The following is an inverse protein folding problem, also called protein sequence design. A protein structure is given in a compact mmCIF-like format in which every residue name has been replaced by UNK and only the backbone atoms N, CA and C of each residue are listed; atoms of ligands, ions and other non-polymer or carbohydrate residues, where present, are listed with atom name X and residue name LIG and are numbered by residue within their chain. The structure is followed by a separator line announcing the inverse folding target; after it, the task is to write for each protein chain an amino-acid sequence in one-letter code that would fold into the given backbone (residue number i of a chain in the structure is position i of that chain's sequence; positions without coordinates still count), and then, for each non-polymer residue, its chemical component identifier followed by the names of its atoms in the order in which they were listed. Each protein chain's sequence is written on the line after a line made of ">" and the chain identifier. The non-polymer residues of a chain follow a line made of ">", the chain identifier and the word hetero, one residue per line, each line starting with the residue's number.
data_IF_904691540923
#
_entry.id   IF_904691540923
#
_cell.length_a   1.000
_cell.length_b   1.000
_cell.length_c   1.000
_cell.angle_alpha   90.00
_cell.angle_beta   90.00
_cell.angle_gamma   90.00
#
_symmetry.space_group_name_H-M   'P 1'
#
loop_
_entity.id
_entity.type
_entity.pdbx_description
1 polymer ?
#
# COMPACT_ATOMS: atom_id res chain seq x y z
N UNK A 1 12.85 40.65 52.89
CA UNK A 1 14.21 40.91 52.87
C UNK A 1 14.70 39.87 53.21
N UNK A 2 16.05 39.50 51.88
CA UNK A 2 17.36 39.12 52.44
C UNK A 2 17.67 37.46 52.37
N UNK A 3 17.58 36.47 51.72
CA UNK A 3 18.40 35.54 51.70
C UNK A 3 17.79 34.28 50.66
N UNK A 4 17.58 34.96 48.90
CA UNK A 4 17.78 33.87 48.11
C UNK A 4 18.25 34.50 47.23
N UNK A 5 19.47 34.59 47.21
CA UNK A 5 20.50 35.38 46.39
C UNK A 5 21.81 34.83 46.90
N UNK A 6 22.74 33.82 45.81
CA UNK A 6 23.48 32.86 45.76
C UNK A 6 23.31 31.35 46.84
N UNK A 7 23.44 30.20 45.54
CA UNK A 7 24.84 29.13 45.64
C UNK A 7 24.04 28.11 44.96
N UNK A 8 24.25 27.75 43.58
CA UNK A 8 24.58 26.40 43.41
C UNK A 8 25.16 26.40 41.61
N UNK A 9 26.03 26.37 41.71
CA UNK A 9 26.80 26.15 40.33
C UNK A 9 27.77 25.21 40.75
N UNK A 10 27.58 23.75 39.77
CA UNK A 10 27.94 22.66 39.73
C UNK A 10 27.19 21.35 40.20
N UNK A 11 27.00 20.36 40.16
CA UNK A 11 25.88 19.36 39.56
C UNK A 11 26.20 18.36 41.25
N UNK A 12 25.14 18.34 42.07
CA UNK A 12 24.51 17.47 43.16
C UNK A 12 23.68 16.93 42.42
N UNK A 13 23.60 15.88 41.48
CA UNK A 13 22.63 14.87 41.43
C UNK A 13 22.17 13.89 42.52
N UNK A 14 21.13 14.86 43.21
CA UNK A 14 20.71 14.62 44.82
C UNK A 14 20.24 13.35 44.84
N UNK A 15 20.64 13.15 46.12
CA UNK A 15 20.75 11.82 47.03
C UNK A 15 19.70 11.09 46.07
N UNK A 16 18.43 11.73 46.38
CA UNK A 16 17.05 11.38 46.45
C UNK A 16 16.96 10.95 45.32
N UNK A 17 17.52 11.41 43.94
CA UNK A 17 17.35 10.98 42.54
C UNK A 17 18.07 9.40 42.48
N UNK A 18 19.07 9.56 43.38
CA UNK A 18 19.80 8.28 43.20
C UNK A 18 19.71 7.01 43.80
N UNK A 19 18.84 7.60 45.24
CA UNK A 19 17.64 6.21 46.05
C UNK A 19 16.79 5.90 45.25
N UNK A 20 15.74 6.90 44.76
CA UNK A 20 14.79 6.55 43.96
C UNK A 20 14.94 5.45 42.47
N UNK A 21 16.08 6.05 41.79
CA UNK A 21 16.51 5.19 40.63
C UNK A 21 16.56 3.55 40.95
N UNK A 22 17.76 3.55 42.53
CA UNK A 22 18.41 2.05 42.84
C UNK A 22 16.90 1.60 43.37
N UNK A 23 15.86 2.08 44.12
CA UNK A 23 14.97 1.33 44.60
C UNK A 23 14.04 1.04 43.52
N UNK A 24 13.62 1.58 42.40
CA UNK A 24 13.04 1.22 40.95
C UNK A 24 13.71 0.20 39.86
N UNK A 25 14.98 -0.17 40.28
CA UNK A 25 15.93 -0.70 39.81
C UNK A 25 15.44 -1.94 40.23
N UNK A 26 15.52 -2.19 42.09
CA UNK A 26 15.59 -3.19 42.77
C UNK A 26 13.73 -3.68 42.55
N UNK A 27 12.97 -3.07 42.47
CA UNK A 27 11.39 -3.19 42.23
C UNK A 27 11.15 -3.73 40.78
N UNK A 28 11.84 -3.46 39.66
CA UNK A 28 11.92 -4.04 38.64
C UNK A 28 12.31 -5.33 38.03
N UNK A 29 13.77 -5.29 39.04
CA UNK A 29 14.23 -6.68 39.00
C UNK A 29 13.46 -7.90 39.54
N UNK A 30 12.52 -7.37 40.51
CA UNK A 30 10.94 -8.42 41.19
C UNK A 30 10.04 -8.35 40.75
N UNK A 31 10.05 -8.20 39.03
CA UNK A 31 8.99 -7.68 38.55
C UNK A 31 7.78 -7.12 38.69
N UNK A 32 8.13 -6.71 39.96
CA UNK A 32 6.67 -6.24 40.45
C UNK A 32 6.29 -4.86 40.00
N UNK A 33 7.24 -4.08 38.65
CA UNK A 33 6.46 -3.37 38.00
C UNK A 33 5.72 -3.11 36.89
N UNK A 34 4.97 -2.95 36.61
CA UNK A 34 4.03 -3.45 35.15
C UNK A 34 5.20 -2.99 33.90
N UNK A 35 5.42 -3.76 32.71
CA UNK A 35 5.97 -3.69 31.80
C UNK A 35 6.27 -1.76 31.33
N UNK A 36 4.89 -1.17 31.01
CA UNK A 36 4.70 0.33 30.84
C UNK A 36 5.54 1.19 31.31
N UNK A 37 5.72 0.99 33.11
CA UNK A 37 5.40 1.83 33.99
C UNK A 37 7.54 1.85 33.54
N UNK A 38 7.42 0.41 33.62
CA UNK A 38 9.29 0.32 33.20
C UNK A 38 9.88 1.44 31.56
N UNK A 39 9.09 1.44 31.06
CA UNK A 39 9.29 1.54 29.41
C UNK A 39 9.11 3.25 30.02
N UNK A 40 8.01 3.80 30.76
CA UNK A 40 8.13 5.46 31.15
C UNK A 40 9.25 5.89 31.51
N UNK A 41 9.65 5.35 32.90
CA UNK A 41 11.21 5.57 33.36
C UNK A 41 11.97 5.66 32.96
N UNK A 42 12.84 4.62 32.47
CA UNK A 42 13.56 4.60 31.30
C UNK A 42 13.51 5.64 30.26
N UNK A 43 12.70 5.64 29.29
CA UNK A 43 12.42 6.94 28.64
C UNK A 43 12.45 8.45 29.65
N UNK A 44 11.72 8.74 30.75
CA UNK A 44 12.29 9.68 31.28
C UNK A 44 13.28 9.92 31.69
N UNK A 45 15.04 8.79 31.91
CA UNK A 45 16.15 9.27 32.14
C UNK A 45 16.98 9.70 31.20
N UNK A 46 16.69 8.58 29.53
CA UNK A 46 17.48 8.38 28.72
C UNK A 46 16.79 9.44 27.79
N UNK A 47 15.91 9.82 27.43
CA UNK A 47 15.14 10.55 26.80
C UNK A 47 14.92 12.27 27.22
N UNK A 48 15.86 12.89 26.97
CA UNK A 48 15.66 14.75 26.97
C UNK A 48 14.52 15.25 26.63
N UNK A 49 14.13 14.39 25.37
CA UNK A 49 12.42 15.25 25.12
C UNK A 49 12.17 14.60 26.00
N UNK A 50 11.30 13.91 25.83
CA UNK A 50 10.44 12.72 27.10
C UNK A 50 10.55 13.25 28.61
N UNK A 51 11.52 13.62 28.91
CA UNK A 51 11.71 14.40 30.13
C UNK A 51 11.13 15.80 30.33
N UNK A 52 11.80 16.65 29.75
CA UNK A 52 11.34 17.88 29.40
C UNK A 52 9.45 17.79 29.03
N UNK A 53 9.01 17.17 28.55
CA UNK A 53 7.31 16.78 28.06
C UNK A 53 6.89 16.88 29.48
N UNK A 54 7.31 15.67 30.30
CA UNK A 54 6.28 15.80 31.48
C UNK A 54 6.34 16.68 32.71
N UNK A 55 7.52 17.55 32.49
CA UNK A 55 7.72 18.48 33.40
C UNK A 55 7.11 19.56 32.62
N UNK A 56 6.28 19.75 31.37
CA UNK A 56 5.33 20.79 30.88
C UNK A 56 4.10 20.26 31.19
N UNK A 57 3.68 18.88 31.07
CA UNK A 57 1.95 18.86 31.02
C UNK A 57 1.81 18.83 33.17
N UNK A 58 2.93 19.27 33.71
CA UNK A 58 2.19 19.77 35.46
C UNK A 58 2.21 21.12 35.21
N UNK A 59 3.01 21.59 34.30
CA UNK A 59 2.69 23.48 33.94
C UNK A 59 1.31 23.77 33.16
N UNK A 60 0.82 22.37 32.30
CA UNK A 60 0.03 22.97 31.21
C UNK A 60 -1.61 22.59 32.26
N UNK A 61 -1.49 21.85 33.07
CA UNK A 61 -2.46 21.24 33.77
C UNK A 61 -3.00 22.67 34.33
N UNK A 62 -2.28 23.68 34.92
CA UNK A 62 -2.72 25.21 35.22
C UNK A 62 -3.19 25.67 34.39
N UNK A 63 -3.53 25.80 33.17
CA UNK A 63 -3.88 26.32 32.14
C UNK A 63 -5.22 26.69 32.12
N UNK A 64 -6.25 27.59 31.69
CA UNK A 64 -7.38 27.67 31.34
C UNK A 64 -7.97 27.08 30.36
N UNK A 65 -8.86 25.79 30.36
CA UNK A 65 -9.54 24.77 29.22
C UNK A 65 -10.33 25.39 28.61
N UNK A 66 -9.69 26.72 28.23
CA UNK A 66 -11.05 27.83 27.23
C UNK A 66 -10.16 28.38 26.17
N UNK A 67 -9.26 27.81 25.24
CA UNK A 67 -9.13 27.63 23.60
C UNK A 67 -8.78 26.23 23.18
N UNK A 68 -9.50 25.78 22.23
CA UNK A 68 -9.16 24.79 21.53
C UNK A 68 -7.70 24.53 21.27
N UNK A 69 -6.74 24.49 21.60
CA UNK A 69 -5.53 24.46 20.89
C UNK A 69 -5.70 23.41 19.71
N UNK A 70 -4.84 23.83 18.72
CA UNK A 70 -4.68 23.05 17.51
C UNK A 70 -4.07 21.81 17.93
N UNK A 71 -4.96 20.56 17.51
CA UNK A 71 -4.46 19.24 17.61
C UNK A 71 -3.44 18.94 16.30
N UNK A 72 -2.10 18.70 16.98
CA UNK A 72 -1.37 18.28 15.48
C UNK A 72 -1.53 16.63 14.81
N UNK A 73 -0.66 16.50 14.07
CA UNK A 73 -1.51 14.88 13.58
C UNK A 73 0.10 14.86 12.70
N UNK A 74 0.56 13.95 13.11
CA UNK A 74 1.84 13.46 12.05
C UNK A 74 2.31 12.35 12.08
N UNK A 75 3.07 11.68 11.22
CA UNK A 75 3.11 10.17 11.19
C UNK A 75 4.44 9.64 11.32
N UNK A 76 5.18 8.71 11.68
CA UNK A 76 6.04 7.55 11.97
C UNK A 76 6.74 7.23 10.12
N UNK A 77 7.50 8.17 9.50
CA UNK A 77 8.09 7.71 8.02
C UNK A 77 8.62 6.23 7.68
N UNK A 78 8.14 5.16 7.78
CA UNK A 78 8.87 4.01 7.30
C UNK A 78 9.33 3.93 6.21
N UNK A 79 10.08 2.95 5.82
CA UNK A 79 10.04 2.13 4.31
C UNK A 79 11.03 2.76 3.19
N UNK A 80 10.74 3.15 2.04
CA UNK A 80 11.49 3.97 1.25
C UNK A 80 10.22 4.72 0.59
N UNK A 81 10.47 5.45 -0.36
CA UNK A 81 9.75 6.28 -1.02
C UNK A 81 8.09 6.10 -1.68
N UNK A 82 7.81 4.80 -2.19
CA UNK A 82 6.35 4.55 -2.53
C UNK A 82 5.85 4.33 -0.71
N UNK A 83 6.54 3.97 0.06
CA UNK A 83 5.77 4.14 1.48
C UNK A 83 5.65 5.51 1.95
N UNK A 84 6.96 6.05 1.47
CA UNK A 84 6.52 7.49 2.34
C UNK A 84 5.46 8.38 1.71
N UNK A 85 5.55 8.15 0.48
CA UNK A 85 4.04 8.61 -0.32
C UNK A 85 2.96 8.52 0.28
N UNK A 86 2.03 7.23 0.52
CA UNK A 86 1.65 6.49 1.38
C UNK A 86 1.41 7.38 2.55
N UNK A 87 2.21 7.22 3.62
CA UNK A 87 2.31 7.83 4.63
C UNK A 87 1.77 9.73 4.43
N UNK A 88 2.75 10.11 3.80
CA UNK A 88 2.01 11.45 3.63
C UNK A 88 0.63 11.94 3.23
N UNK A 89 0.28 11.04 2.00
CA UNK A 89 -0.56 11.35 1.65
C UNK A 89 -1.77 10.67 2.64
N UNK A 90 -1.94 10.06 3.16
CA UNK A 90 -2.85 9.23 3.79
C UNK A 90 -2.74 10.28 5.46
N UNK A 91 -1.68 10.73 5.76
CA UNK A 91 -1.47 11.49 6.83
C UNK A 91 -2.50 13.15 6.28
N UNK A 92 -2.31 13.89 5.24
CA UNK A 92 -2.97 14.58 4.35
C UNK A 92 -4.73 14.64 5.00
N UNK A 93 -4.83 13.22 3.96
CA UNK A 93 -6.43 12.97 3.85
C UNK A 93 -6.99 13.15 5.76
N UNK A 94 -6.31 11.89 6.69
CA UNK A 94 -6.52 11.96 7.82
C UNK A 94 -6.92 13.39 9.04
N UNK A 95 -5.50 14.23 8.56
CA UNK A 95 -5.63 15.55 9.68
C UNK A 95 -6.67 16.44 9.13
N UNK A 96 -7.42 16.05 7.76
CA UNK A 96 -8.21 17.10 7.16
C UNK A 96 -10.01 16.71 7.93
N UNK A 97 -9.82 15.19 7.64
CA UNK A 97 -11.24 14.49 8.36
C UNK A 97 -11.46 14.82 9.55
N UNK A 98 -10.13 15.11 10.38
CA UNK A 98 -10.15 15.50 12.13
C UNK A 98 -10.05 16.73 12.44
N UNK A 99 -9.91 17.62 11.41
CA UNK A 99 -9.33 19.11 11.23
C UNK A 99 -8.24 19.61 12.15
N UNK A 100 -6.95 18.65 11.97
CA UNK A 100 -6.20 18.60 12.41
C UNK A 100 -4.73 19.57 11.81
N UNK A 101 -4.39 20.25 12.58
CA UNK A 101 -3.01 20.90 11.95
C UNK A 101 -1.90 19.59 11.70
N UNK A 102 -1.79 19.33 10.22
CA UNK A 102 -0.41 18.37 9.86
C UNK A 102 0.69 19.18 10.10
N UNK A 103 1.44 18.18 10.68
CA UNK A 103 2.54 18.15 11.24
C UNK A 103 3.92 17.19 10.64
N UNK A 104 4.41 17.51 9.76
CA UNK A 104 6.05 16.96 9.85
C UNK A 104 7.02 17.73 9.80
N UNK A 105 8.11 17.37 10.56
CA UNK A 105 8.86 17.73 10.44
C UNK A 105 10.18 18.10 8.96
N UNK A 106 10.53 19.26 8.57
CA UNK A 106 11.32 19.98 7.84
C UNK A 106 12.42 18.57 7.65
N UNK A 107 13.22 18.00 8.93
CA UNK A 107 14.24 16.90 8.84
C UNK A 107 13.30 15.72 8.10
N UNK A 108 12.57 15.01 8.86
CA UNK A 108 11.64 14.05 8.28
C UNK A 108 11.55 14.34 6.90
N UNK A 109 10.89 15.22 6.36
CA UNK A 109 11.16 15.25 4.93
C UNK A 109 12.13 15.49 4.00
N UNK A 110 13.22 16.24 4.06
CA UNK A 110 14.49 15.78 3.95
C UNK A 110 15.18 14.49 4.01
N UNK A 111 14.82 14.03 4.94
CA UNK A 111 15.18 12.41 5.28
C UNK A 111 14.77 11.12 4.12
N UNK A 112 13.23 11.57 4.20
CA UNK A 112 13.00 10.69 2.90
C UNK A 112 12.91 11.73 1.67
N UNK A 113 13.27 12.85 0.90
CA UNK A 113 13.80 12.88 -0.32
C UNK A 113 12.55 13.49 -0.64
N UNK A 114 11.06 13.18 -0.17
CA UNK A 114 9.75 13.98 -0.59
C UNK A 114 9.90 15.58 -1.39
N UNK A 115 10.71 16.55 0.05
CA UNK A 115 10.68 17.55 -0.53
C UNK A 115 12.15 17.65 -1.42
N UNK A 116 13.03 16.77 -2.27
CA UNK A 116 13.66 17.11 -3.12
C UNK A 116 13.25 16.09 -4.54
N UNK A 117 12.18 15.57 -4.02
CA UNK A 117 11.25 15.21 -5.82
C UNK A 117 10.13 16.06 -5.68
N UNK A 118 9.34 16.33 -5.08
CA UNK A 118 8.19 17.24 -5.57
C UNK A 118 8.00 18.68 -4.21
N UNK A 119 7.24 19.13 -5.12
CA UNK A 119 6.57 20.86 -4.32
C UNK A 119 5.47 20.62 -3.27
N UNK A 120 6.03 19.68 -2.30
CA UNK A 120 5.27 19.66 -1.21
C UNK A 120 5.10 20.66 -0.19
N UNK A 121 3.66 21.35 -0.53
CA UNK A 121 3.59 22.61 0.74
C UNK A 121 2.83 22.50 2.02
N UNK A 122 2.23 21.28 2.05
CA UNK A 122 1.89 20.84 3.86
C UNK A 122 2.81 20.88 4.49
N UNK A 123 4.41 21.62 4.46
CA UNK A 123 4.96 21.37 5.73
C UNK A 123 4.76 22.15 6.36
N UNK A 124 4.89 22.13 7.71
CA UNK A 124 4.91 22.65 9.10
C UNK A 124 5.98 22.51 10.12
N UNK A 125 6.79 23.52 10.52
CA UNK A 125 8.07 23.37 11.09
C UNK A 125 7.78 23.35 13.10
N UNK A 126 6.13 23.66 13.40
CA UNK A 126 6.33 23.71 14.48
C UNK A 126 5.88 22.58 15.00
N UNK A 127 6.96 22.00 16.13
CA UNK A 127 7.37 21.25 17.09
C UNK A 127 5.94 20.41 17.81
N UNK A 128 5.37 19.59 17.47
CA UNK A 128 3.70 19.34 18.81
C UNK A 128 4.56 18.79 20.11
N UNK A 129 4.54 19.64 21.07
CA UNK A 129 5.30 18.82 22.15
C UNK A 129 3.96 18.07 22.86
N UNK A 130 4.53 17.08 23.05
CA UNK A 130 4.13 15.58 23.38
C UNK A 130 3.16 15.33 22.69
N UNK A 131 3.30 13.75 21.97
CA UNK A 131 2.08 13.36 21.20
C UNK A 131 1.90 11.66 21.72
N UNK A 132 0.71 11.69 21.57
CA UNK A 132 0.00 10.45 21.74
C UNK A 132 0.45 9.29 20.50
N UNK A 133 1.43 8.13 20.53
CA UNK A 133 1.66 7.00 19.59
C UNK A 133 -0.20 6.43 19.18
N UNK A 134 -0.48 6.25 18.00
CA UNK A 134 -1.79 5.93 17.56
C UNK A 134 -0.82 4.56 16.45
N UNK A 135 -2.00 3.26 16.24
CA UNK A 135 -0.96 2.06 14.78
C UNK A 135 -2.52 2.06 14.03
N UNK A 136 -1.71 1.93 13.04
CA UNK A 136 -2.76 1.08 12.14
C UNK A 136 -3.37 -0.14 12.26
N UNK A 137 -4.18 -0.58 12.22
CA UNK A 137 -4.58 -2.11 12.46
C UNK A 137 -3.65 -2.81 11.07
N UNK A 138 -3.77 -2.66 10.12
CA UNK A 138 -3.00 -3.37 8.94
C UNK A 138 -2.69 -2.39 8.12
N UNK A 139 -1.57 -2.87 7.53
CA UNK A 139 -0.80 -1.85 6.42
C UNK A 139 -1.35 -1.69 5.35
N UNK A 140 -2.17 -2.06 4.50
CA UNK A 140 -2.54 -2.46 3.64
C UNK A 140 -4.11 -2.08 3.26
N UNK A 141 -4.47 -1.71 4.51
CA UNK A 141 -5.99 -1.63 4.68
C UNK A 141 -6.54 -0.34 4.95
N UNK A 142 -7.93 -0.23 5.30
CA UNK A 142 -8.58 0.97 5.26
C UNK A 142 -9.21 1.05 6.48
N UNK A 143 -8.56 1.74 7.66
CA UNK A 143 -9.17 1.87 8.83
C UNK A 143 -9.93 2.97 9.60
N UNK A 144 -11.07 2.39 9.93
CA UNK A 144 -12.15 3.49 10.13
C UNK A 144 -11.75 4.47 11.01
N UNK A 145 -11.37 4.14 11.99
CA UNK A 145 -10.92 4.54 13.41
C UNK A 145 -9.81 5.82 13.38
N UNK A 146 -9.42 5.97 12.53
CA UNK A 146 -8.20 7.00 11.44
C UNK A 146 -9.29 8.45 11.48
N UNK A 147 -10.69 8.25 11.06
CA UNK A 147 -11.76 9.11 10.94
C UNK A 147 -11.93 9.81 11.85
N UNK A 148 -12.06 9.54 13.11
CA UNK A 148 -12.53 10.16 14.15
C UNK A 148 -11.06 9.82 15.30
N UNK A 149 -10.04 10.64 15.33
CA UNK A 149 -9.15 10.69 16.73
C UNK A 149 -9.25 11.10 17.69
N UNK A 150 -8.91 10.81 18.70
CA UNK A 150 -9.06 11.85 19.97
C UNK A 150 -8.54 13.03 19.93
N UNK A 151 -8.79 14.10 20.54
CA UNK A 151 -8.36 15.17 20.96
C UNK A 151 -7.14 15.31 21.48
N UNK A 152 -5.98 15.21 21.14
CA UNK A 152 -4.81 15.26 21.51
C UNK A 152 -3.53 14.96 20.14
N UNK A 153 -2.43 15.92 20.76
CA UNK A 153 -1.21 15.72 19.51
C UNK A 153 -1.07 13.96 19.46
N UNK A 154 -0.49 13.94 17.67
CA UNK A 154 -1.10 12.37 17.82
C UNK A 154 0.06 12.04 16.59
N UNK A 155 0.84 10.94 17.33
CA UNK A 155 1.64 10.48 15.91
C UNK A 155 1.11 9.12 15.10
N UNK A 156 0.84 9.01 14.14
CA UNK A 156 0.10 7.61 13.25
C UNK A 156 1.28 6.92 13.25
N UNK A 157 1.64 5.42 13.67
CA UNK A 157 2.47 4.39 13.47
C UNK A 157 1.78 3.77 12.30
N UNK A 158 2.36 3.09 11.13
CA UNK A 158 2.02 2.81 10.11
C UNK A 158 2.68 2.96 8.78
N UNK A 159 2.08 2.30 7.83
CA UNK A 159 2.33 2.63 6.42
C UNK A 159 1.56 3.28 5.56
N UNK A 160 -0.05 3.07 6.20
CA UNK A 160 -0.88 3.64 5.61
C UNK A 160 -1.57 3.53 4.18
N UNK A 161 -1.35 2.50 3.55
CA UNK A 161 -1.16 2.11 2.24
C UNK A 161 -2.67 1.55 1.92
N UNK A 162 -3.38 2.88 1.92
CA UNK A 162 -5.03 2.92 1.29
C UNK A 162 -5.25 4.20 0.63
N UNK A 163 -6.00 4.12 -0.55
CA UNK A 163 -6.36 5.01 -1.25
C UNK A 163 -7.35 5.87 -1.18
N UNK A 164 -8.03 5.09 0.01
CA UNK A 164 -9.52 5.85 0.89
C UNK A 164 -9.32 7.09 1.77
N UNK A 165 -8.05 6.75 2.34
CA UNK A 165 -7.39 8.02 3.59
C UNK A 165 -7.76 9.31 2.93
N UNK A 166 -7.23 9.30 1.32
CA UNK A 166 -6.94 10.56 0.60
C UNK A 166 -7.98 10.63 -0.55
N UNK A 167 -8.31 9.70 -0.84
CA UNK A 167 -9.41 10.51 -1.67
C UNK A 167 -10.63 11.69 -1.98
N UNK A 168 -10.99 11.71 -0.72
CA UNK A 168 -11.57 13.45 -0.50
C UNK A 168 -10.58 14.24 -0.99
N UNK A 169 -9.61 14.14 -0.52
CA UNK A 169 -8.46 15.66 -0.84
C UNK A 169 -7.43 14.88 -2.22
N UNK A 170 -7.93 14.42 -2.65
CA UNK A 170 -7.05 13.82 -4.11
C UNK A 170 -6.28 15.01 -4.93
N UNK A 171 -7.22 16.20 -5.06
CA UNK A 171 -6.50 17.22 -6.31
C UNK A 171 -5.56 17.88 -5.22
N UNK A 172 -6.05 18.34 -3.82
CA UNK A 172 -4.68 18.17 -2.74
C UNK A 172 -3.42 17.35 -2.77
N UNK A 173 -3.80 16.22 -2.71
CA UNK A 173 -3.20 15.27 -2.81
C UNK A 173 -1.68 15.66 -4.62
N UNK A 174 -2.76 15.76 -5.33
CA UNK A 174 -1.61 15.61 -6.80
C UNK A 174 -1.01 16.93 -6.90
N UNK A 175 -1.40 18.28 -6.03
CA UNK A 175 -0.85 19.41 -6.27
C UNK A 175 0.54 19.45 -5.84
N UNK A 176 0.42 18.53 -4.34
CA UNK A 176 1.55 18.28 -3.38
C UNK A 176 2.97 17.81 -4.18
N UNK A 177 2.06 16.68 -4.63
CA UNK A 177 3.28 15.93 -5.96
C UNK A 177 3.45 16.08 -7.07
N UNK A 178 3.21 17.39 -7.53
CA UNK A 178 3.86 17.74 -8.62
C UNK A 178 5.65 17.91 -8.49
N UNK A 179 6.33 17.27 -9.44
CA UNK A 179 7.39 16.96 -9.63
C UNK A 179 8.28 18.63 -9.81
N UNK A 180 9.39 18.49 -8.92
CA UNK A 180 10.54 19.74 -9.16
C UNK A 180 10.53 19.41 -10.88
N UNK A 181 11.00 20.71 -10.88
CA UNK A 181 11.63 21.15 -12.44
C UNK A 181 12.58 20.16 -13.05
N UNK A 182 13.59 19.96 -12.56
CA UNK A 182 14.66 19.54 -12.62
C UNK A 182 14.67 17.89 -12.97
N UNK A 183 13.75 17.31 -12.01
CA UNK A 183 13.61 15.76 -12.01
C UNK A 183 12.78 15.50 -13.49
N UNK A 184 11.14 16.76 -13.65
CA UNK A 184 10.59 16.61 -14.57
C UNK A 184 10.86 16.20 -16.04
N UNK A 185 11.76 17.12 -16.41
CA UNK A 185 12.87 17.57 -17.29
C UNK A 185 13.70 16.47 -17.19
N UNK A 186 14.63 16.00 -16.99
CA UNK A 186 15.46 15.30 -16.93
C UNK A 186 14.65 13.43 -17.61
N UNK A 187 13.13 13.26 -16.56
CA UNK A 187 12.45 12.10 -17.17
C UNK A 187 11.55 12.66 -18.54
N UNK A 188 11.31 13.66 -18.60
CA UNK A 188 11.13 14.22 -19.89
C UNK A 188 11.88 13.74 -21.42
N UNK A 189 12.94 14.45 -21.19
CA UNK A 189 14.44 14.20 -22.07
C UNK A 189 14.16 12.44 -22.41
N UNK A 190 14.41 11.84 -21.69
CA UNK A 190 14.90 10.39 -21.74
C UNK A 190 13.29 9.88 -22.04
N UNK A 191 12.30 9.89 -21.70
CA UNK A 191 10.63 9.75 -22.53
C UNK A 191 10.98 10.18 -23.99
N UNK A 192 11.23 11.18 -24.33
CA UNK A 192 11.30 11.87 -26.06
C UNK A 192 12.14 10.73 -26.36
N UNK A 193 13.14 10.79 -26.17
CA UNK A 193 14.76 9.92 -26.92
C UNK A 193 13.98 8.40 -27.03
N UNK A 194 13.40 8.02 -26.17
CA UNK A 194 12.78 6.25 -26.23
C UNK A 194 11.08 6.10 -26.79
N UNK A 195 10.60 7.54 -27.02
CA UNK A 195 8.93 7.62 -27.74
C UNK A 195 9.62 8.49 -28.96
N UNK A 196 9.27 7.62 -30.41
CA UNK A 196 9.36 8.08 -31.65
C UNK A 196 8.20 9.12 -31.76
N UNK A 197 8.77 10.31 -32.60
CA UNK A 197 7.14 11.04 -32.56
C UNK A 197 6.36 11.00 -34.15
N UNK A 198 6.80 9.63 -34.75
CA UNK A 198 6.36 9.33 -36.06
C UNK A 198 5.15 9.09 -36.19
N UNK A 199 4.31 8.11 -34.95
CA UNK A 199 3.37 7.59 -34.64
C UNK A 199 2.79 7.43 -33.21
N UNK A 200 1.03 8.00 -33.80
CA UNK A 200 0.46 8.22 -32.37
C UNK A 200 0.27 7.09 -31.23
N UNK A 201 1.12 6.83 -30.61
CA UNK A 201 1.08 5.12 -29.59
C UNK A 201 0.61 5.68 -28.43
N UNK A 202 -0.53 4.73 -28.07
CA UNK A 202 -0.37 5.27 -26.76
C UNK A 202 0.70 4.79 -25.66
N UNK A 203 1.15 5.52 -25.01
CA UNK A 203 2.73 4.78 -24.08
C UNK A 203 2.07 3.95 -22.63
N UNK A 204 2.49 2.97 -22.63
CA UNK A 204 2.68 2.21 -21.33
C UNK A 204 3.89 1.78 -20.66
N UNK A 205 3.86 2.42 -19.44
CA UNK A 205 5.04 1.88 -18.67
C UNK A 205 4.48 1.05 -18.00
N UNK A 206 5.79 0.12 -17.96
CA UNK A 206 5.86 -1.29 -17.23
C UNK A 206 6.88 -1.38 -15.80
N UNK A 207 6.17 -1.06 -14.78
CA UNK A 207 6.85 -1.25 -13.93
C UNK A 207 7.04 -2.31 -13.23
N UNK A 208 8.50 -2.31 -13.04
CA UNK A 208 8.84 -4.06 -12.61
C UNK A 208 9.59 -3.90 -11.53
N UNK A 209 9.01 -4.84 -10.25
CA UNK A 209 9.63 -4.64 -8.85
C UNK A 209 10.18 -6.16 -8.63
N UNK A 210 11.70 -6.40 -8.26
CA UNK A 210 12.13 -7.60 -8.17
C UNK A 210 13.02 -7.65 -7.25
N UNK A 211 13.91 -6.88 -7.21
CA UNK A 211 15.45 -7.77 -6.07
C UNK A 211 15.13 -7.52 -4.61
N UNK A 212 14.63 -7.03 -4.46
CA UNK A 212 14.21 -7.02 -2.42
C UNK A 212 13.19 -8.25 -2.12
N UNK A 213 11.93 -8.16 -2.99
CA UNK A 213 10.93 -8.82 -3.48
C UNK A 213 11.49 -10.21 -3.55
N UNK A 214 12.33 -10.93 -3.95
CA UNK A 214 13.08 -11.57 -3.96
C UNK A 214 13.79 -12.62 -2.80
N UNK A 215 14.48 -11.68 -2.10
CA UNK A 215 14.76 -11.93 -0.83
C UNK A 215 14.33 -12.94 0.19
N UNK A 216 14.87 -14.50 0.51
CA UNK A 216 13.97 -15.44 1.05
C UNK A 216 13.08 -15.02 2.57
N UNK A 217 13.40 -14.04 3.05
CA UNK A 217 12.30 -13.22 4.56
C UNK A 217 11.41 -13.00 3.84
N UNK A 218 11.31 -11.84 2.88
CA UNK A 218 10.48 -11.32 2.03
C UNK A 218 9.96 -12.73 1.38
N UNK A 219 10.19 -13.25 0.71
CA UNK A 219 9.18 -14.46 -0.02
C UNK A 219 8.60 -15.41 1.10
N UNK A 220 9.06 -15.28 2.33
CA UNK A 220 8.36 -15.94 3.67
C UNK A 220 7.30 -15.35 3.83
N UNK A 221 7.12 -14.12 4.01
CA UNK A 221 6.27 -13.41 4.62
C UNK A 221 5.00 -13.29 3.62
N UNK A 222 5.09 -13.32 2.37
CA UNK A 222 4.01 -12.96 1.14
C UNK A 222 4.83 -11.93 -0.14
N UNK A 223 5.94 -11.66 0.13
CA UNK A 223 6.17 -10.98 -1.31
C UNK A 223 6.57 -11.95 -2.27
N UNK A 224 5.72 -11.65 -3.17
CA UNK A 224 6.16 -12.12 -4.19
C UNK A 224 6.44 -11.18 -5.78
N UNK A 225 7.29 -11.77 -6.48
CA UNK A 225 7.65 -10.98 -7.45
C UNK A 225 6.56 -11.34 -9.03
N UNK A 226 5.78 -10.72 -9.80
CA UNK A 226 5.09 -10.84 -10.99
C UNK A 226 6.08 -11.69 -11.68
N UNK A 227 5.50 -12.85 -12.42
CA UNK A 227 6.55 -13.98 -12.92
C UNK A 227 5.65 -13.26 -14.56
N UNK A 228 6.59 -14.16 -15.54
CA UNK A 228 6.50 -13.74 -17.49
C UNK A 228 5.18 -13.81 -17.36
N UNK A 229 4.53 -15.09 -17.16
CA UNK A 229 3.05 -14.67 -17.68
C UNK A 229 1.96 -13.70 -17.03
N UNK A 230 2.48 -13.41 -16.24
CA UNK A 230 1.41 -11.82 -15.86
C UNK A 230 2.13 -11.39 -16.70
N UNK A 231 3.34 -10.71 -17.05
CA UNK A 231 3.72 -9.21 -18.18
C UNK A 231 3.35 -9.58 -19.54
N UNK A 232 3.01 -11.33 -20.12
CA UNK A 232 2.41 -11.89 -21.52
C UNK A 232 1.11 -11.08 -21.44
N UNK A 233 0.49 -11.98 -20.44
CA UNK A 233 -1.37 -11.53 -20.07
C UNK A 233 -1.56 -9.61 -20.39
N UNK A 234 -0.76 -9.01 -19.17
CA UNK A 234 -0.98 -7.60 -19.02
C UNK A 234 -0.58 -6.42 -20.53
N UNK A 235 0.72 -7.07 -21.22
CA UNK A 235 0.80 -6.64 -22.38
C UNK A 235 -0.16 -6.85 -23.69
N UNK A 236 -0.45 -8.11 -23.70
CA UNK A 236 -1.53 -8.63 -24.94
C UNK A 236 -2.65 -8.17 -24.52
N UNK A 237 -2.97 -7.74 -23.00
CA UNK A 237 -4.52 -6.55 -22.46
C UNK A 237 -4.08 -5.61 -22.97
N UNK A 238 -3.61 -4.81 -22.75
CA UNK A 238 -3.21 -3.28 -23.18
C UNK A 238 -2.87 -3.36 -25.01
N UNK A 239 -2.46 -4.78 -25.39
CA UNK A 239 -2.16 -4.19 -27.04
C UNK A 239 -4.10 -4.75 -27.67
N UNK A 240 -4.63 -5.39 -27.09
CA UNK A 240 -6.01 -5.97 -27.39
C UNK A 240 -7.19 -4.35 -27.27
N UNK A 241 -6.43 -3.29 -26.03
CA UNK A 241 -7.33 -2.31 -25.80
C UNK A 241 -6.87 -1.21 -26.59
N UNK A 242 -5.49 -1.02 -26.72
CA UNK A 242 -5.40 -0.08 -28.04
C UNK A 242 -4.94 -0.45 -29.11
N UNK A 243 -5.61 -1.25 -29.67
CA UNK A 243 -5.39 -1.74 -31.07
C UNK A 243 -4.15 -1.72 -31.20
N UNK A 244 -3.35 -2.46 -30.97
CA UNK A 244 -1.99 -2.74 -31.25
C UNK A 244 -0.57 -1.85 -31.34
N UNK A 245 -1.61 -0.56 -30.99
CA UNK A 245 -0.97 0.77 -31.31
C UNK A 245 -0.33 1.05 -29.84
N UNK A 246 0.60 0.57 -29.50
CA UNK A 246 1.08 0.78 -28.04
C UNK A 246 2.71 1.25 -27.86
N UNK A 247 3.21 1.68 -27.38
CA UNK A 247 5.17 2.02 -26.75
C UNK A 247 4.67 1.31 -25.32
N UNK A 248 5.85 0.01 -25.21
CA UNK A 248 6.23 -0.13 -24.34
C UNK A 248 7.54 0.70 -23.59
N UNK A 249 7.33 1.08 -22.39
CA UNK A 249 8.85 1.53 -21.55
C UNK A 249 8.60 0.75 -20.22
N UNK A 250 9.92 -0.29 -19.93
CA UNK A 250 10.12 -1.14 -18.62
C UNK A 250 11.15 -0.52 -18.44
N UNK A 251 10.52 -0.18 -16.46
CA UNK A 251 11.73 0.70 -15.75
C UNK A 251 11.47 -0.46 -14.32
N UNK A 252 12.36 -0.63 -13.94
CA UNK A 252 12.57 -1.28 -13.17
C UNK A 252 13.94 -1.39 -11.94
N UNK A 253 13.69 -1.66 -10.75
CA UNK A 253 14.88 -1.93 -10.01
C UNK A 253 15.90 -3.11 -10.53
N UNK A 254 15.68 -3.97 -11.71
CA UNK A 254 16.46 -5.26 -12.15
C UNK A 254 16.95 -5.00 -13.34
N UNK A 255 17.22 -4.31 -13.67
CA UNK A 255 17.37 -4.01 -15.14
C UNK A 255 17.73 -4.95 -16.25
N UNK A 256 18.72 -5.84 -16.16
CA UNK A 256 19.53 -7.20 -16.28
C UNK A 256 18.55 -8.31 -16.74
N UNK A 257 17.52 -8.45 -15.39
CA UNK A 257 16.03 -9.41 -15.84
C UNK A 257 15.40 -8.79 -16.48
N UNK A 258 14.97 -7.57 -16.99
CA UNK A 258 14.13 -7.00 -18.27
C UNK A 258 14.90 -7.28 -19.40
N UNK A 259 15.76 -6.79 -19.36
CA UNK A 259 16.55 -7.09 -20.82
C UNK A 259 16.65 -8.48 -21.53
N UNK A 260 16.61 -9.33 -20.36
CA UNK A 260 16.33 -10.60 -20.60
C UNK A 260 15.33 -10.85 -20.77
N UNK A 261 14.49 -11.17 -20.10
CA UNK A 261 12.51 -11.90 -20.15
C UNK A 261 12.14 -10.85 -20.43
N UNK A 262 12.25 -9.67 -21.18
CA UNK A 262 10.69 -8.63 -21.48
C UNK A 262 11.47 -8.16 -23.01
N UNK A 263 10.78 -9.15 -23.64
CA UNK A 263 10.95 -8.55 -25.46
C UNK A 263 9.93 -8.84 -26.08
N UNK A 264 9.19 -7.58 -25.52
CA UNK A 264 7.91 -7.80 -26.44
C UNK A 264 7.83 -6.31 -27.41
N UNK A 265 6.96 -6.82 -28.43
CA UNK A 265 7.15 -5.95 -29.60
C UNK A 265 7.03 -4.43 -29.06
N UNK A 266 7.28 -3.30 -29.53
CA UNK A 266 7.42 -1.72 -29.23
C UNK A 266 8.09 -2.02 -27.70
N UNK A 267 8.77 -2.33 -27.34
CA UNK A 267 9.26 -2.21 -26.09
C UNK A 267 10.28 -1.64 -25.64
N UNK A 268 10.73 -0.88 -24.72
CA UNK A 268 11.95 -0.66 -24.80
C UNK A 268 12.01 -0.61 -22.86
N UNK A 269 13.26 -1.30 -22.34
CA UNK A 269 14.16 -1.21 -20.80
C UNK A 269 14.74 0.20 -21.03
N UNK A 270 14.40 0.44 -20.19
CA UNK A 270 15.13 1.80 -19.84
C UNK A 270 16.20 1.45 -18.36
N UNK A 271 17.60 2.48 -18.35
CA UNK A 271 18.41 2.06 -17.53
C UNK A 271 18.29 3.12 -15.91
N UNK A 272 18.21 2.31 -15.14
CA UNK A 272 17.74 2.67 -13.65
C UNK A 272 18.64 4.40 -13.67
N UNK A 273 17.04 4.87 -12.98
CA UNK A 273 18.14 6.17 -12.86
C UNK A 273 17.82 6.51 -11.23
N UNK A 274 17.50 7.72 -10.67
CA UNK A 274 17.04 7.69 -9.75
C UNK A 274 15.79 7.58 -9.00
N UNK A 275 15.66 7.23 -7.90
CA UNK A 275 13.80 7.22 -7.82
C UNK A 275 13.02 8.10 -8.32
N UNK A 276 13.61 9.80 -8.00
CA UNK A 276 12.54 10.43 -8.69
C UNK A 276 12.54 10.80 -10.24
N UNK A 277 13.54 10.65 -10.75
CA UNK A 277 13.23 10.48 -11.98
C UNK A 277 12.68 8.94 -12.48
N UNK A 278 13.15 7.81 -12.56
CA UNK A 278 12.20 6.78 -12.36
C UNK A 278 10.60 7.00 -12.09
N UNK A 279 10.25 7.48 -11.23
CA UNK A 279 8.77 7.78 -10.77
C UNK A 279 8.13 9.01 -11.29
N UNK A 280 8.47 9.90 -12.32
CA UNK A 280 8.88 10.94 -13.59
C UNK A 280 8.25 9.99 -14.44
N UNK A 281 9.30 9.90 -15.18
CA UNK A 281 8.91 8.83 -16.18
C UNK A 281 7.47 7.94 -16.08
N UNK A 282 7.34 7.33 -15.23
CA UNK A 282 6.13 6.63 -14.65
C UNK A 282 4.61 7.47 -15.24
N UNK A 283 4.69 8.68 -14.20
CA UNK A 283 3.74 9.55 -14.28
C UNK A 283 3.94 10.01 -15.89
N UNK A 284 4.42 10.04 -16.65
CA UNK A 284 4.62 10.60 -17.96
C UNK A 284 3.67 10.02 -19.04
N UNK A 285 3.66 8.33 -18.80
CA UNK A 285 3.21 7.60 -19.60
C UNK A 285 1.41 7.10 -19.49
N UNK A 286 0.77 7.11 -20.28
CA UNK A 286 -0.95 7.24 -20.65
C UNK A 286 -1.44 5.84 -19.98
N UNK A 287 -0.52 5.02 -19.97
CA UNK A 287 -1.50 4.03 -18.85
C UNK A 287 -0.18 3.33 -18.47
N UNK A 288 -0.17 2.02 -17.60
CA UNK A 288 0.58 1.59 -16.63
C UNK A 288 0.39 0.29 -16.10
N UNK A 289 1.22 -0.65 -16.68
CA UNK A 289 1.16 -2.03 -16.37
C UNK A 289 2.13 -1.71 -14.66
N UNK A 290 1.37 -2.23 -13.35
CA UNK A 290 2.22 -2.93 -12.45
C UNK A 290 2.50 -3.87 -11.43
N UNK A 291 3.30 -4.33 -11.03
CA UNK A 291 3.57 -5.21 -10.34
C UNK A 291 3.07 -5.20 -9.09
N UNK A 292 3.97 -5.13 -8.06
CA UNK A 292 4.48 -5.30 -6.79
C UNK A 292 5.12 -3.97 -5.98
N UNK A 293 4.06 -4.80 -4.65
CA UNK A 293 4.81 -2.79 -3.77
C UNK A 293 4.36 -1.59 -4.29
N UNK A 294 4.62 -0.40 -3.69
CA UNK A 294 3.77 0.60 -3.85
C UNK A 294 5.02 1.77 -4.53
N UNK A 295 5.62 1.56 -5.19
CA UNK A 295 6.54 2.44 -6.15
C UNK A 295 5.49 2.12 -7.64
N UNK A 296 5.46 1.33 -7.92
CA UNK A 296 4.65 1.28 -9.64
C UNK A 296 3.35 1.51 -8.92
N UNK A 297 2.39 1.41 -7.95
CA UNK A 297 1.34 1.65 -7.44
C UNK A 297 1.37 3.32 -7.63
N UNK A 298 2.41 3.99 -7.56
CA UNK A 298 2.13 5.67 -7.15
C UNK A 298 2.80 5.89 -8.60
N UNK A 299 3.48 5.33 -9.08
CA UNK A 299 3.76 5.64 -10.81
C UNK A 299 2.53 6.15 -11.44
N UNK A 300 1.40 4.74 -11.54
CA UNK A 300 -0.01 4.45 -12.12
C UNK A 300 -0.47 5.60 -11.75
N UNK A 301 -0.93 5.88 -10.21
CA UNK A 301 -1.59 6.96 -9.78
C UNK A 301 -1.35 8.50 -9.91
N UNK A 302 0.17 8.47 -10.06
CA UNK A 302 0.65 10.14 -10.87
C UNK A 302 0.05 10.46 -12.27
N UNK A 303 0.29 8.91 -12.67
CA UNK A 303 -0.05 9.42 -14.48
C UNK A 303 -1.52 9.21 -14.60
N UNK A 304 -2.04 9.21 -13.90
CA UNK A 304 -3.66 9.00 -13.81
C UNK A 304 -4.24 8.29 -15.10
N UNK A 305 -4.12 7.29 -15.63
CA UNK A 305 -4.10 6.52 -17.03
C UNK A 305 -4.40 5.87 -16.77
N UNK A 306 -4.79 4.75 -17.97
CA UNK A 306 -5.20 3.12 -17.39
C UNK A 306 -4.49 2.73 -16.87
N UNK A 307 -4.99 1.85 -16.11
CA UNK A 307 -4.21 0.81 -15.29
C UNK A 307 -4.25 -0.29 -14.68
N UNK A 308 -3.55 -1.79 -15.17
CA UNK A 308 -3.42 -2.70 -14.76
C UNK A 308 -2.45 -2.77 -13.89
N UNK A 309 -2.84 -4.27 -12.71
CA UNK A 309 -2.14 -4.68 -11.70
C UNK A 309 -1.75 -6.36 -11.52
N UNK A 310 -0.73 -6.33 -11.17
CA UNK A 310 -0.52 -8.23 -10.44
C UNK A 310 -1.65 -8.89 -9.41
N UNK A 311 -2.73 -9.55 -10.11
CA UNK A 311 -3.32 -9.70 -9.36
C UNK A 311 -3.16 -10.72 -8.26
N UNK A 312 -2.50 -11.90 -8.50
CA UNK A 312 -1.58 -12.66 -7.42
C UNK A 312 -0.86 -12.38 -6.37
N UNK A 313 -0.36 -10.92 -5.98
CA UNK A 313 0.19 -10.03 -4.92
C UNK A 313 -0.83 -9.98 -4.52
N UNK A 314 -0.12 -9.80 -2.44
CA UNK A 314 0.70 -10.89 -2.04
C UNK A 314 0.52 -12.54 -2.35
N UNK A 315 1.01 -13.04 -1.70
CA UNK A 315 1.54 -14.70 -1.95
C UNK A 315 0.05 -14.73 -1.75
N UNK A 316 -1.10 -15.81 -1.96
CA UNK A 316 -2.43 -16.53 -1.30
C UNK A 316 -2.04 -17.17 -0.02
N UNK A 317 -2.95 -16.74 1.04
CA UNK A 317 -2.78 -17.53 2.39
C UNK A 317 -1.21 -16.83 3.41
N UNK A 318 -1.02 -15.87 2.86
CA UNK A 318 0.86 -15.26 3.25
C UNK A 318 0.21 -14.94 4.37
N UNK A 319 1.29 -14.31 5.24
CA UNK A 319 1.32 -13.35 6.29
C UNK A 319 0.79 -11.70 5.65
N UNK A 320 1.56 -11.45 4.51
CA UNK A 320 1.31 -10.44 3.78
C UNK A 320 0.24 -10.42 3.07
N UNK A 321 -0.40 -11.45 2.58
CA UNK A 321 -1.87 -11.89 2.14
C UNK A 321 -2.77 -11.22 3.15
N UNK A 322 -3.50 -12.08 4.26
CA UNK A 322 -3.67 -11.52 5.19
C UNK A 322 -3.73 -9.64 6.25
N UNK A 323 -2.84 -9.32 5.64
CA UNK A 323 -2.51 -8.17 5.80
C UNK A 323 -2.87 -6.67 4.98
N UNK A 324 -3.40 -7.34 4.21
CA UNK A 324 -3.98 -6.37 2.50
C UNK A 324 -4.90 -7.00 2.16
N UNK A 325 -5.93 -5.99 2.92
CA UNK A 325 -7.41 -5.70 1.55
C UNK A 325 -7.06 -4.99 0.20
N UNK A 326 -7.48 -5.91 -0.62
CA UNK A 326 -6.69 -5.44 -1.93
C UNK A 326 -7.47 -4.37 -2.60
N UNK A 327 -9.21 -4.08 -2.00
CA UNK A 327 -10.32 -3.12 -2.37
C UNK A 327 -9.68 -1.94 -1.66
N UNK A 328 -9.13 -1.64 -0.62
CA UNK A 328 -8.39 -0.49 0.15
C UNK A 328 -7.30 -0.10 -0.36
N UNK A 329 -6.40 -1.04 -1.09
CA UNK A 329 -4.89 -0.44 -1.68
C UNK A 329 -4.87 -0.43 -3.20
N UNK A 330 -5.82 -1.09 -3.83
CA UNK A 330 -5.79 -1.14 -5.17
C UNK A 330 -7.26 0.03 -5.79
N UNK A 331 -7.13 1.32 -6.49
CA UNK A 331 -8.55 1.77 -6.33
C UNK A 331 -9.13 1.15 -7.42
N UNK A 332 -10.66 1.00 -7.51
CA UNK A 332 -11.55 0.11 -7.98
C UNK A 332 -11.83 0.16 -10.19
N UNK A 333 -10.85 1.34 -10.20
CA UNK A 333 -10.92 1.51 -11.43
C UNK A 333 -9.68 0.82 -12.14
N UNK A 334 -8.78 0.16 -11.71
CA UNK A 334 -7.65 -0.32 -11.73
C UNK A 334 -7.83 -1.80 -12.26
N UNK A 335 -7.25 -2.25 -13.48
CA UNK A 335 -7.77 -3.84 -14.08
C UNK A 335 -7.18 -4.78 -13.36
N UNK A 336 -7.43 -5.72 -12.58
CA UNK A 336 -6.58 -7.00 -11.86
C UNK A 336 -6.41 -8.28 -13.24
N UNK A 337 -5.24 -8.22 -13.19
CA UNK A 337 -4.74 -9.21 -14.48
C UNK A 337 -4.37 -10.58 -13.85
N UNK A 338 -4.15 -11.71 -14.06
CA UNK A 338 -3.76 -13.13 -13.41
C UNK A 338 -2.74 -13.45 -14.20
N UNK A 339 -1.49 -14.40 -13.42
CA UNK A 339 -0.43 -14.98 -13.91
C UNK A 339 -0.91 -16.46 -14.73
N UNK A 340 -2.25 -16.82 -14.44
CA UNK A 340 -2.22 -18.54 -14.75
C UNK A 340 -2.89 -18.10 -16.23
N UNK A 341 -2.38 -19.00 -17.26
CA UNK A 341 -2.42 -19.55 -18.02
C UNK A 341 -3.90 -19.48 -18.25
N UNK A 342 -4.54 -18.09 -18.98
CA UNK A 342 -6.49 -18.76 -19.85
C UNK A 342 -6.01 -20.04 -20.70
N UNK A 343 -5.91 -21.12 -20.20
CA UNK A 343 -6.63 -22.20 -20.87
C UNK A 343 -8.23 -21.20 -21.24
N UNK A 344 -7.83 -21.28 -22.81
CA UNK A 344 -9.41 -20.80 -23.50
C UNK A 344 -10.71 -21.61 -22.78
N UNK A 345 -11.37 -21.02 -21.81
CA UNK A 345 -12.91 -21.74 -21.54
C UNK A 345 -13.39 -21.03 -22.48
N UNK A 346 -13.25 -22.05 -23.77
CA UNK A 346 -13.93 -22.62 -24.73
C UNK A 346 -15.26 -22.90 -23.73
N UNK A 347 -16.38 -22.23 -24.14
CA UNK A 347 -17.87 -22.35 -22.97
C UNK A 347 -18.42 -23.56 -24.07
N UNK A 348 -18.08 -24.83 -23.41
CA UNK A 348 -18.75 -25.81 -24.51
C UNK A 348 -19.78 -25.75 -23.87
N UNK A 349 -20.97 -25.52 -24.90
CA UNK A 349 -22.39 -25.64 -24.58
C UNK A 349 -22.68 -26.99 -24.69
N UNK A 350 -23.11 -27.50 -23.90
CA UNK A 350 -23.55 -28.82 -23.82
C UNK A 350 -25.08 -28.55 -24.04
N UNK A 351 -25.14 -28.98 -25.30
CA UNK A 351 -27.10 -28.96 -25.96
C UNK A 351 -26.90 -30.32 -25.82
N UNK A 352 -28.21 -30.38 -24.54
CA UNK A 352 -28.88 -31.60 -24.37
C UNK A 352 -30.19 -31.63 -24.98
N UNK A 353 -30.78 -32.42 -26.01
CA UNK A 353 -31.65 -32.68 -26.68
C UNK A 353 -32.17 -34.02 -25.86
N UNK A 354 -33.56 -33.48 -25.41
CA UNK A 354 -34.56 -34.31 -24.50
C UNK A 354 -35.25 -34.29 -25.42
N UNK A 355 -35.17 -35.80 -26.39
CA UNK A 355 -36.62 -35.99 -27.15
C UNK A 355 -37.59 -37.00 -26.31
N UNK A 356 -38.68 -36.20 -25.80
CA UNK A 356 -39.97 -36.75 -25.14
C UNK A 356 -40.85 -37.53 -26.08
N UNK A 357 -40.56 -38.68 -26.39
CA UNK A 357 -41.79 -39.51 -27.24
C UNK A 357 -42.48 -40.27 -25.96
N UNK A 358 -44.17 -39.17 -26.67
CA UNK A 358 -45.52 -39.96 -26.09
C UNK A 358 -46.19 -40.70 -26.67
N UNK A 359 -46.71 -41.72 -26.22
CA UNK A 359 -47.53 -42.71 -27.33
C UNK A 359 -48.41 -43.15 -26.37
N UNK A 360 -49.88 -42.60 -26.73
CA UNK A 360 -51.29 -43.04 -26.17
C UNK A 360 -51.76 -44.58 -27.13
N UNK A 361 -51.18 -45.59 -25.70
CA UNK A 361 -52.04 -47.08 -25.95
C UNK A 361 -53.17 -47.07 -24.94
N UNK A 362 -54.68 -46.99 -25.45
CA UNK A 362 -56.07 -46.80 -24.29
C UNK A 362 -55.83 -46.49 -23.55
N UNK A 363 -56.38 -45.27 -23.10
CA UNK A 363 -56.95 -44.21 -22.02
C UNK A 363 -56.07 -44.24 -20.52
N UNK A 364 -54.66 -44.43 -20.58
CA UNK A 364 -54.02 -44.78 -19.32
C UNK A 364 -52.08 -44.01 -19.87
N UNK A 365 -51.76 -42.82 -20.04
CA UNK A 365 -50.54 -41.93 -19.83
C UNK A 365 -49.54 -43.34 -18.86
N UNK A 366 -48.68 -43.49 -20.05
CA UNK A 366 -47.33 -44.04 -19.09
C UNK A 366 -46.32 -43.52 -19.78
N UNK A 367 -45.05 -42.63 -18.72
CA UNK A 367 -43.78 -41.92 -19.39
C UNK A 367 -42.76 -43.50 -19.33
N UNK A 368 -41.94 -43.75 -19.96
CA UNK A 368 -41.22 -44.04 -20.53
C UNK A 368 -39.79 -43.38 -20.50
N UNK A 369 -39.03 -43.83 -19.48
CA UNK A 369 -38.08 -42.71 -19.65
C UNK A 369 -36.46 -43.88 -20.09
N UNK A 370 -36.29 -43.60 -21.42
CA UNK A 370 -34.89 -44.37 -22.25
C UNK A 370 -33.64 -43.87 -21.64
N UNK A 371 -32.93 -44.48 -21.40
CA UNK A 371 -31.20 -43.82 -21.07
C UNK A 371 -30.79 -43.19 -21.96
N UNK A 372 -29.62 -42.07 -21.50
CA UNK A 372 -29.01 -41.35 -22.25
C UNK A 372 -27.83 -42.13 -22.44
N UNK A 373 -27.45 -41.75 -23.92
CA UNK A 373 -25.52 -42.05 -24.22
C UNK A 373 -25.41 -40.47 -24.33
N UNK A 374 -24.25 -40.80 -23.25
CA UNK A 374 -23.08 -39.78 -23.33
C UNK A 374 -21.73 -40.55 -24.53
N UNK A 375 -21.39 -39.33 -25.33
CA UNK A 375 -20.32 -39.43 -25.88
C UNK A 375 -19.47 -38.70 -25.46
N UNK A 376 -18.50 -38.75 -25.35
CA UNK A 376 -17.45 -38.03 -24.34
C UNK A 376 -16.10 -38.83 -24.95
N UNK A 377 -14.93 -38.00 -26.23
CA UNK A 377 -13.71 -38.49 -26.46
C UNK A 377 -12.95 -37.83 -24.97
N UNK A 378 -12.07 -38.50 -24.12
CA UNK A 378 -11.23 -37.65 -23.26
C UNK A 378 -11.23 -37.82 -21.69
N UNK A 379 -10.79 -39.12 -21.29
CA UNK A 379 -10.22 -39.57 -20.02
C UNK A 379 -10.29 -38.54 -18.48
N UNK A 380 -10.93 -39.32 -17.69
CA UNK A 380 -10.80 -39.56 -16.29
C UNK A 380 -12.12 -39.59 -15.05
N UNK A 381 -12.22 -40.73 -14.47
CA UNK A 381 -13.14 -40.96 -13.74
C UNK A 381 -14.85 -40.10 -13.53
N UNK A 382 -15.78 -41.03 -13.18
CA UNK A 382 -17.11 -41.17 -13.34
C UNK A 382 -17.60 -42.07 -11.76
N UNK A 383 -17.86 -41.08 -10.84
CA UNK A 383 -18.40 -41.78 -9.39
C UNK A 383 -19.85 -41.84 -9.89
N UNK A 384 -20.47 -43.01 -9.72
CA UNK A 384 -21.77 -43.43 -9.81
C UNK A 384 -22.62 -42.64 -8.95
N UNK A 385 -24.09 -41.86 -8.57
CA UNK A 385 -25.07 -41.34 -8.28
C UNK A 385 -26.00 -42.23 -8.81
N UNK A 386 -26.21 -43.29 -8.05
CA UNK A 386 -28.06 -43.80 -8.32
C UNK A 386 -29.19 -42.37 -7.18
N UNK A 387 -29.80 -42.71 -8.17
CA UNK A 387 -31.58 -41.54 -7.82
C UNK A 387 -31.92 -43.08 -7.36
N UNK A 388 -32.36 -43.29 -5.74
CA UNK A 388 -33.19 -44.14 -5.28
C UNK A 388 -34.57 -43.73 -5.85
N UNK A 389 -35.62 -43.81 -6.66
CA UNK A 389 -37.00 -43.83 -6.74
C UNK A 389 -37.77 -44.37 -6.38
N UNK A 390 -38.39 -44.72 -4.45
CA UNK A 390 -39.48 -45.68 -4.42
C UNK A 390 -40.51 -45.05 -4.72
N UNK A 391 -41.34 -45.41 -5.97
CA UNK A 391 -42.62 -45.40 -6.62
C UNK A 391 -43.40 -46.41 -5.73
N UNK A 392 -43.85 -46.59 -4.77
CA UNK A 392 -45.20 -47.73 -4.27
C UNK A 392 -46.46 -47.04 -4.96
N UNK A 393 -47.20 -47.30 -6.19
CA UNK A 393 -48.42 -47.44 -6.03
C UNK A 393 -49.93 -46.46 -5.61
#
# INVERSE_FOLDING_TARGET
>A
MELIKKRCSRPVICLACLSLIITYLVLSWLQTVPSILHVHFVRQIWDKEYSRCQVHINSIANLPKTKQQPVYLTVALSGRLGNWLFAYASLVGIARKNKALLYISPESIRKVSLGNIFNIKSVRAVNALCRQPIYEDLPCAYDKKMESLPVSNITIHGYLQSWKYFKHVEKQVREEFTFKKTIMSNAEQIFRQNVQNNISFQTTCIHVRRTDMMIASSVKIGFKSAPLEYFHNAVNHMQQKFNNKVKFLVISDDYKWCLKNLKFQNSVVIPRNTPGIDLALLSLCNSSIITTGTFGWWGAWLANGYTVYYKNYPEPGSRLDRETVKEDFYPPYWVPINSAHNQSTSSFYIIVVVVICSFCISNRLTYICNILYIFQTGSVYLQLIALNQKGTS
#
